data_IF_903004608846
#
_entry.id   IF_903004608846
#
_cell.length_a   1.000
_cell.length_b   1.000
_cell.length_c   1.000
_cell.angle_alpha   90.00
_cell.angle_beta   90.00
_cell.angle_gamma   90.00
#
_symmetry.space_group_name_H-M   'P 1'
#
loop_
_entity.id
_entity.type
_entity.pdbx_description
1 polymer ?
#
# COMPACT_ATOMS: atom_id res chain seq x y z
N UNK A 1 -40.96 27.45 9.05
CA UNK A 1 -39.38 27.35 8.43
C UNK A 1 -38.33 26.61 9.39
N UNK A 2 -38.72 27.19 10.98
CA UNK A 2 -37.18 26.46 11.49
C UNK A 2 -37.48 24.54 11.53
N UNK A 3 -38.32 24.21 11.49
CA UNK A 3 -38.30 22.34 11.16
C UNK A 3 -38.18 22.11 10.19
N UNK A 4 -38.34 22.85 9.12
CA UNK A 4 -37.67 22.53 7.81
C UNK A 4 -36.62 22.60 8.01
N UNK A 5 -35.58 23.98 8.41
CA UNK A 5 -34.78 24.04 8.24
C UNK A 5 -33.71 22.67 9.13
N UNK A 6 -34.13 22.14 10.37
CA UNK A 6 -33.54 21.34 11.53
C UNK A 6 -33.81 19.93 10.18
N UNK A 7 -34.55 19.34 9.37
CA UNK A 7 -34.48 18.70 8.77
C UNK A 7 -33.80 18.34 8.04
N UNK A 8 -33.08 19.54 7.06
CA UNK A 8 -32.59 19.83 5.71
C UNK A 8 -31.18 19.36 6.81
N UNK A 9 -30.54 19.83 7.72
CA UNK A 9 -29.32 19.48 8.10
C UNK A 9 -29.15 18.73 9.15
N UNK A 10 -30.35 18.05 9.31
CA UNK A 10 -30.02 16.73 10.09
C UNK A 10 -29.93 15.55 8.90
N UNK A 11 -30.50 15.93 7.63
CA UNK A 11 -29.69 15.26 6.40
C UNK A 11 -28.60 15.38 5.87
N UNK A 12 -28.06 16.54 6.27
CA UNK A 12 -26.74 16.99 5.72
C UNK A 12 -25.68 16.12 6.51
N UNK A 13 -26.24 15.98 7.95
CA UNK A 13 -25.12 15.48 8.48
C UNK A 13 -25.33 13.85 9.05
N UNK A 14 -26.11 13.68 8.33
CA UNK A 14 -26.74 12.17 8.18
C UNK A 14 -25.58 11.74 6.77
N UNK A 15 -26.08 12.28 5.87
CA UNK A 15 -25.41 12.28 4.50
C UNK A 15 -24.06 12.00 4.82
N UNK A 16 -23.10 13.59 5.59
CA UNK A 16 -21.93 13.29 6.11
C UNK A 16 -21.34 11.90 6.53
N UNK A 17 -22.14 11.89 8.10
CA UNK A 17 -21.47 10.55 8.25
C UNK A 17 -21.71 9.25 7.92
N UNK A 18 -22.61 9.10 6.70
CA UNK A 18 -22.73 7.80 5.76
C UNK A 18 -21.49 7.89 4.96
N UNK A 19 -20.93 8.43 4.29
CA UNK A 19 -19.89 9.39 3.52
C UNK A 19 -18.54 8.99 4.22
N UNK A 20 -18.07 9.47 5.48
CA UNK A 20 -17.74 9.40 6.59
C UNK A 20 -16.74 7.62 6.71
N UNK A 21 -18.34 6.63 6.85
CA UNK A 21 -17.99 5.74 7.08
C UNK A 21 -17.57 4.75 5.93
N UNK A 22 -18.46 5.29 4.58
CA UNK A 22 -17.59 4.45 3.40
C UNK A 22 -16.64 4.93 3.14
N UNK A 23 -15.48 6.62 3.28
CA UNK A 23 -14.33 6.51 3.53
C UNK A 23 -13.43 5.97 4.42
N UNK A 24 -13.88 5.62 5.19
CA UNK A 24 -13.02 4.55 6.35
C UNK A 24 -13.11 3.04 5.92
N UNK A 25 -14.13 2.47 5.54
CA UNK A 25 -13.95 1.25 4.87
C UNK A 25 -12.99 1.44 3.72
N UNK A 26 -13.47 2.29 2.63
CA UNK A 26 -12.00 2.34 1.90
C UNK A 26 -10.77 2.32 2.17
N UNK A 27 -10.34 3.45 3.39
CA UNK A 27 -9.13 3.39 3.31
C UNK A 27 -8.31 2.10 4.17
N UNK A 28 -9.20 1.09 4.99
CA UNK A 28 -8.93 0.01 5.28
C UNK A 28 -8.26 -0.86 4.19
N UNK A 29 -9.47 -0.71 3.30
CA UNK A 29 -8.99 -2.01 2.08
C UNK A 29 -7.74 -1.20 1.30
N UNK A 30 -7.82 -0.38 1.15
CA UNK A 30 -6.72 0.98 0.77
C UNK A 30 -5.64 0.13 1.22
N UNK A 31 -5.23 0.28 2.88
CA UNK A 31 -4.14 -0.10 3.41
C UNK A 31 -4.06 -1.31 3.50
N UNK A 32 -4.69 -2.28 2.89
CA UNK A 32 -5.08 -4.18 2.71
C UNK A 32 -3.92 -4.14 1.27
N UNK A 33 -4.53 -3.34 0.42
CA UNK A 33 -4.01 -3.12 -0.82
C UNK A 33 -2.19 -3.25 -0.86
N UNK A 34 -1.83 -2.12 0.40
CA UNK A 34 -0.63 -1.08 -0.02
C UNK A 34 0.25 -2.67 0.64
N UNK A 35 -0.02 -3.32 1.82
CA UNK A 35 0.50 -4.42 2.57
C UNK A 35 0.22 -5.86 1.76
N UNK A 36 -0.32 -5.63 0.94
CA UNK A 36 -0.40 -6.99 -0.17
C UNK A 36 0.80 -6.45 -1.12
N UNK A 37 0.88 -4.85 -1.46
CA UNK A 37 2.05 -4.85 -2.69
C UNK A 37 3.01 -4.71 -2.33
N UNK A 38 3.50 -4.42 -1.05
CA UNK A 38 4.69 -4.38 -0.28
C UNK A 38 5.31 -6.28 -0.34
N UNK A 39 4.29 -7.15 0.35
CA UNK A 39 5.19 -8.45 0.14
C UNK A 39 5.11 -8.96 -1.45
N UNK A 40 4.05 -8.56 -2.56
CA UNK A 40 4.33 -8.74 -3.71
C UNK A 40 5.57 -8.10 -4.12
N UNK A 41 5.93 -7.48 -4.06
CA UNK A 41 7.25 -6.58 -4.39
C UNK A 41 8.53 -6.91 -3.88
N UNK A 42 8.29 -7.17 -2.52
CA UNK A 42 9.54 -8.07 -2.02
C UNK A 42 10.17 -9.57 -3.13
N UNK A 43 9.01 -10.18 -2.92
CA UNK A 43 8.77 -11.34 -4.13
C UNK A 43 9.78 -10.64 -5.46
N UNK A 44 9.15 -9.88 -6.15
CA UNK A 44 9.45 -9.23 -7.19
C UNK A 44 11.04 -8.82 -7.25
N UNK A 45 11.53 -8.71 -6.16
CA UNK A 45 13.19 -8.17 -6.21
C UNK A 45 13.96 -9.20 -6.19
N UNK A 46 13.18 -10.44 -5.66
CA UNK A 46 14.41 -11.92 -5.39
C UNK A 46 14.42 -12.46 -7.05
N UNK A 47 12.99 -11.81 -7.22
CA UNK A 47 12.84 -12.66 -9.10
C UNK A 47 14.10 -12.12 -9.78
N UNK A 48 14.64 -10.53 -9.70
CA UNK A 48 14.93 -9.80 -10.81
C UNK A 48 16.76 -10.36 -10.31
N UNK A 49 16.76 -10.96 -9.50
CA UNK A 49 18.51 -11.68 -8.77
C UNK A 49 19.02 -12.24 -10.25
N UNK A 50 20.00 -12.33 -10.90
CA UNK A 50 20.63 -12.87 -11.81
C UNK A 50 20.28 -12.94 -13.21
N UNK A 51 18.88 -11.87 -13.75
CA UNK A 51 18.47 -11.87 -14.83
C UNK A 51 19.53 -11.40 -15.85
N UNK A 52 19.93 -10.55 -15.25
CA UNK A 52 21.09 -10.12 -16.51
C UNK A 52 22.49 -10.57 -15.92
N UNK A 53 23.01 -11.27 -17.04
CA UNK A 53 23.92 -12.17 -16.82
C UNK A 53 25.09 -11.55 -18.01
N UNK A 54 24.62 -10.54 -18.80
CA UNK A 54 25.43 -9.88 -19.78
C UNK A 54 26.40 -8.98 -19.17
N UNK A 55 26.81 -8.78 -17.97
CA UNK A 55 27.68 -8.13 -17.13
C UNK A 55 28.52 -8.78 -16.39
N UNK A 56 29.64 -7.99 -15.57
CA UNK A 56 30.96 -8.17 -15.37
C UNK A 56 30.45 -8.72 -14.06
N UNK A 57 31.27 -9.81 -13.47
CA UNK A 57 31.11 -10.72 -12.24
C UNK A 57 30.76 -9.86 -11.08
N UNK A 58 31.66 -8.33 -10.55
CA UNK A 58 31.35 -7.61 -9.70
C UNK A 58 30.14 -6.76 -10.03
N UNK A 59 29.56 -6.47 -11.02
CA UNK A 59 28.35 -5.82 -11.13
C UNK A 59 27.11 -6.95 -11.14
N UNK A 60 27.09 -8.22 -11.36
CA UNK A 60 26.12 -9.30 -10.83
C UNK A 60 26.34 -9.49 -9.52
N UNK A 61 27.30 -9.65 -8.24
CA UNK A 61 27.22 -10.17 -7.42
C UNK A 61 26.76 -8.69 -6.45
N UNK A 62 27.13 -7.06 -7.30
CA UNK A 62 26.42 -5.93 -6.59
C UNK A 62 24.68 -6.13 -6.67
N UNK A 63 24.09 -6.50 -8.18
CA UNK A 63 22.91 -6.45 -8.43
C UNK A 63 22.55 -7.26 -7.32
N UNK A 64 22.84 -8.61 -7.04
CA UNK A 64 22.48 -9.66 -6.27
C UNK A 64 22.05 -9.03 -4.86
N UNK A 65 23.26 -8.57 -4.12
CA UNK A 65 23.09 -7.94 -3.06
C UNK A 65 22.15 -6.81 -3.10
N UNK A 66 22.07 -5.88 -4.06
CA UNK A 66 21.08 -5.22 -4.18
C UNK A 66 19.57 -5.39 -4.03
N UNK A 67 19.37 -6.44 -5.04
CA UNK A 67 17.89 -6.85 -5.29
C UNK A 67 17.38 -7.80 -3.58
N UNK A 68 18.23 -8.65 -2.84
CA UNK A 68 18.31 -9.22 -1.74
C UNK A 68 18.31 -7.91 -0.40
N UNK A 69 18.63 -6.74 -0.64
CA UNK A 69 18.59 -5.50 0.13
C UNK A 69 17.08 -4.96 -0.28
N UNK A 70 16.66 -4.61 -1.40
CA UNK A 70 15.18 -4.15 -2.05
C UNK A 70 14.18 -5.11 -1.71
N UNK A 71 14.64 -6.36 -1.45
CA UNK A 71 13.43 -7.55 -0.96
C UNK A 71 13.05 -6.95 0.32
N UNK A 72 14.21 -7.16 1.44
CA UNK A 72 14.54 -7.20 2.48
C UNK A 72 13.54 -5.46 2.99
N UNK A 73 13.85 -4.46 2.41
CA UNK A 73 13.02 -3.43 2.70
C UNK A 73 11.76 -3.20 2.32
N UNK A 74 11.04 -4.46 1.45
CA UNK A 74 10.12 -4.07 1.19
C UNK A 74 9.02 -5.01 2.00
N UNK A 75 9.82 -5.85 2.33
CA UNK A 75 9.53 -6.96 3.67
C UNK A 75 9.22 -6.28 4.94
N UNK A 76 10.18 -5.82 5.37
CA UNK A 76 9.98 -4.79 6.61
C UNK A 76 9.04 -3.79 6.77
N UNK A 77 8.94 -3.02 5.45
CA UNK A 77 7.72 -2.25 4.64
C UNK A 77 6.47 -2.99 5.53
N UNK A 78 6.12 -4.06 4.98
CA UNK A 78 4.59 -4.82 4.91
C UNK A 78 4.61 -5.21 6.56
N UNK A 79 5.94 -5.64 7.02
CA UNK A 79 5.44 -5.82 8.47
C UNK A 79 5.57 -4.54 9.60
N UNK A 80 5.92 -3.15 9.16
CA UNK A 80 5.57 -2.24 10.03
C UNK A 80 4.25 -1.59 9.91
N UNK A 81 3.58 -1.91 8.50
CA UNK A 81 1.89 -1.48 8.33
C UNK A 81 1.12 -2.53 8.48
N UNK A 82 1.59 -4.01 9.01
CA UNK A 82 0.23 -4.86 9.53
C UNK A 82 0.44 -4.62 11.06
#
# INVERSE_FOLDING_TARGET
>A
DDILGLRVEWCKARARAQRYQEELELVDEEMGRAIAFTRWRADWWLKQIGLRQTVTAEVRDGLEAYGREQSAIEAERARKWE
#
